data_IF_161599750185
#
_entry.id   IF_161599750185
#
_cell.length_a   1.000
_cell.length_b   1.000
_cell.length_c   1.000
_cell.angle_alpha   90.00
_cell.angle_beta   90.00
_cell.angle_gamma   90.00
#
_symmetry.space_group_name_H-M   'P 1'
#
loop_
_entity.id
_entity.type
_entity.pdbx_description
1 polymer ?
#
# COMPACT_ATOMS: atom_id res chain seq x y z
N UNK A 1 36.43 13.90 0.60
CA UNK A 1 35.96 12.79 1.95
C UNK A 1 34.43 12.66 1.68
N UNK A 2 33.81 11.81 0.50
CA UNK A 2 32.65 11.29 0.20
C UNK A 2 31.98 10.68 1.39
N UNK A 3 30.71 11.31 2.12
CA UNK A 3 29.99 10.68 2.26
C UNK A 3 28.87 10.09 1.54
N UNK A 4 29.23 9.23 1.06
CA UNK A 4 28.23 8.31 0.08
C UNK A 4 27.14 7.66 1.09
N UNK A 5 26.38 8.99 1.68
CA UNK A 5 25.05 8.36 2.48
C UNK A 5 24.53 6.79 1.53
N UNK A 6 24.43 6.22 2.24
CA UNK A 6 24.06 4.46 2.55
C UNK A 6 22.48 4.46 2.46
N UNK A 7 22.32 4.65 1.15
CA UNK A 7 20.42 4.65 0.65
C UNK A 7 20.02 2.81 0.97
N UNK A 8 19.81 2.87 2.14
CA UNK A 8 19.06 1.87 3.19
C UNK A 8 18.00 1.58 2.20
N UNK A 9 18.12 0.86 1.60
CA UNK A 9 16.81 0.39 0.43
C UNK A 9 15.82 -0.05 0.78
N UNK A 10 14.60 -0.27 0.10
CA UNK A 10 13.38 -1.04 0.65
C UNK A 10 13.64 -2.57 0.34
N UNK A 11 13.35 -3.33 1.49
CA UNK A 11 14.05 -4.90 1.59
C UNK A 11 12.43 -5.82 0.96
N UNK A 12 12.87 -6.74 0.79
CA UNK A 12 11.45 -7.79 0.71
C UNK A 12 11.46 -8.08 1.96
N UNK A 13 11.85 -7.79 3.13
CA UNK A 13 11.24 -8.70 4.68
C UNK A 13 10.07 -7.00 4.56
N UNK A 14 10.53 -5.83 4.64
CA UNK A 14 9.66 -4.65 4.69
C UNK A 14 8.15 -4.74 4.18
N UNK A 15 8.51 -5.34 2.91
CA UNK A 15 7.77 -5.42 2.19
C UNK A 15 6.39 -6.88 2.66
N UNK A 16 6.98 -7.60 3.19
CA UNK A 16 6.38 -8.38 4.01
C UNK A 16 5.96 -8.17 5.26
N UNK A 17 6.54 -7.31 6.40
CA UNK A 17 5.84 -6.87 7.36
C UNK A 17 4.89 -6.28 6.72
N UNK A 18 5.08 -5.01 5.80
CA UNK A 18 3.69 -4.11 5.55
C UNK A 18 2.41 -4.86 4.78
N UNK A 19 2.97 -6.63 4.42
CA UNK A 19 1.60 -7.17 3.58
C UNK A 19 1.30 -7.75 5.02
N UNK A 20 1.57 -8.48 6.58
CA UNK A 20 1.30 -8.43 7.25
C UNK A 20 0.36 -7.21 8.25
N UNK A 21 0.65 -5.96 8.27
CA UNK A 21 0.46 -5.04 8.89
C UNK A 21 -0.88 -4.30 8.04
N UNK A 22 -1.10 -4.52 6.99
CA UNK A 22 -2.53 -4.32 6.36
C UNK A 22 -3.58 -5.56 6.31
N UNK A 23 -3.21 -6.63 6.37
CA UNK A 23 -3.52 -7.93 5.53
C UNK A 23 -5.22 -7.61 6.24
N UNK A 24 -5.73 -7.18 7.44
CA UNK A 24 -6.59 -6.38 8.16
C UNK A 24 -8.21 -6.27 7.39
N UNK A 25 -7.23 -4.82 6.86
CA UNK A 25 -7.49 -3.74 6.33
C UNK A 25 -7.79 -3.78 4.84
N UNK A 26 -6.73 -4.55 3.91
CA UNK A 26 -7.01 -4.51 2.97
C UNK A 26 -7.88 -5.66 2.18
N UNK A 27 -8.10 -6.12 0.99
CA UNK A 27 -8.65 -7.05 0.06
C UNK A 27 -7.28 -7.30 -0.04
N UNK A 28 -7.68 -8.95 -0.44
CA UNK A 28 -6.50 -9.95 -1.32
C UNK A 28 -7.69 -10.20 -2.64
N UNK A 29 -7.56 -8.78 -3.65
CA UNK A 29 -8.01 -8.67 -4.86
C UNK A 29 -7.40 -9.84 -5.76
N UNK A 30 -8.64 -10.12 -6.75
CA UNK A 30 -8.32 -11.49 -7.74
C UNK A 30 -7.50 -10.97 -8.62
N UNK A 31 -6.96 -12.36 -9.14
CA UNK A 31 -6.32 -12.46 -10.54
C UNK A 31 -7.54 -12.61 -11.44
N UNK A 32 -7.60 -11.93 -12.74
CA UNK A 32 -8.38 -11.79 -13.57
C UNK A 32 -7.53 -12.26 -14.93
N UNK A 33 -8.36 -13.21 -15.82
CA UNK A 33 -7.31 -13.67 -16.69
C UNK A 33 -8.62 -13.16 -18.14
N UNK A 34 -8.57 -13.11 -19.46
CA UNK A 34 -9.13 -12.96 -20.60
C UNK A 34 -9.09 -13.67 -21.43
N UNK A 35 -9.29 -14.82 -21.95
CA UNK A 35 -9.04 -15.47 -23.35
C UNK A 35 -9.29 -14.56 -24.33
N UNK A 36 -10.02 -13.57 -24.84
CA UNK A 36 -9.67 -12.83 -26.06
C UNK A 36 -8.51 -11.74 -26.08
N UNK A 37 -8.27 -11.27 -24.73
CA UNK A 37 -7.29 -10.61 -24.73
C UNK A 37 -5.68 -11.52 -24.81
N UNK A 38 -6.02 -12.89 -24.11
CA UNK A 38 -4.78 -13.84 -24.52
C UNK A 38 -4.17 -13.70 -25.81
N UNK A 39 -5.68 -13.96 -26.69
CA UNK A 39 -5.16 -14.51 -28.13
C UNK A 39 -4.91 -13.00 -28.65
N UNK A 40 -5.20 -11.80 -28.43
CA UNK A 40 -4.79 -10.50 -29.21
C UNK A 40 -3.18 -10.70 -28.86
N UNK A 41 -2.79 -10.66 -27.73
CA UNK A 41 -1.70 -10.86 -27.07
C UNK A 41 -0.76 -12.09 -27.53
N UNK A 42 -1.12 -13.25 -27.77
CA UNK A 42 -0.62 -14.19 -28.30
C UNK A 42 0.42 -14.67 -26.87
N UNK A 43 0.27 -15.12 -25.76
CA UNK A 43 0.13 -15.15 -24.64
C UNK A 43 -1.19 -14.96 -23.78
N UNK A 44 -0.93 -15.94 -21.85
CA UNK A 44 -1.43 -15.86 -21.38
C UNK A 44 -1.26 -14.73 -20.67
N UNK A 45 -2.03 -13.52 -20.15
CA UNK A 45 -2.45 -12.45 -19.23
C UNK A 45 -3.12 -12.54 -18.21
N UNK A 46 -2.26 -12.14 -16.70
CA UNK A 46 -2.77 -12.01 -15.83
C UNK A 46 -2.99 -10.87 -14.83
N UNK A 47 -4.26 -10.14 -14.78
CA UNK A 47 -4.53 -8.94 -13.99
C UNK A 47 -4.97 -8.56 -12.60
N UNK A 48 -4.22 -8.46 -12.25
CA UNK A 48 -4.09 -8.15 -10.80
C UNK A 48 -5.35 -6.66 -10.20
N UNK A 49 -6.27 -7.06 -10.16
CA UNK A 49 -7.33 -6.11 -9.98
C UNK A 49 -7.58 -5.32 -9.12
N UNK A 50 -6.70 -4.37 -8.72
CA UNK A 50 -6.43 -3.56 -7.30
C UNK A 50 -7.49 -2.26 -7.71
N UNK A 51 -8.28 -1.98 -8.44
CA UNK A 51 -9.48 -1.30 -8.98
C UNK A 51 -10.56 -2.14 -7.89
N UNK A 52 -10.31 -3.08 -7.83
CA UNK A 52 -11.55 -3.77 -6.60
C UNK A 52 -10.66 -3.53 -5.09
N UNK A 53 -9.79 -2.83 -4.80
CA UNK A 53 -8.88 -2.48 -3.48
C UNK A 53 -10.32 -1.88 -2.71
N UNK A 54 -10.24 -1.32 -1.50
CA UNK A 54 -10.58 -0.83 -1.06
C UNK A 54 -10.38 0.78 -1.40
N UNK A 55 -11.22 1.40 -1.31
CA UNK A 55 -11.16 2.81 -2.11
C UNK A 55 -10.40 3.06 -3.52
N UNK A 56 -10.67 2.05 -4.30
CA UNK A 56 -11.20 1.96 -5.46
C UNK A 56 -9.59 2.05 -6.34
N UNK A 57 -8.47 1.54 -5.45
CA UNK A 57 -7.04 1.43 -6.21
C UNK A 57 -6.37 0.90 -5.04
N UNK A 58 -4.96 0.44 -5.57
CA UNK A 58 -3.85 -0.15 -4.91
C UNK A 58 -3.48 1.16 -3.47
N UNK A 59 -3.75 2.11 -3.45
CA UNK A 59 -3.74 2.99 -2.52
C UNK A 59 -3.76 2.77 -1.20
N UNK A 60 -4.67 2.31 -1.04
CA UNK A 60 -5.31 1.69 0.24
C UNK A 60 -3.75 1.28 1.13
N UNK A 61 -3.44 0.27 0.12
CA UNK A 61 -1.98 -0.38 0.59
C UNK A 61 -0.91 0.19 1.39
N UNK A 62 -0.53 1.55 0.64
CA UNK A 62 0.58 1.98 1.20
C UNK A 62 -0.25 3.21 2.22
N UNK A 63 -1.07 3.55 1.62
CA UNK A 63 -1.70 4.44 3.49
C UNK A 63 -1.95 3.68 4.82
N UNK A 64 -2.44 2.90 4.73
CA UNK A 64 -2.81 1.77 5.67
C UNK A 64 -1.17 2.04 6.41
N UNK A 65 -0.57 1.62 5.27
CA UNK A 65 0.76 0.64 5.70
C UNK A 65 1.88 1.94 6.46
N UNK A 66 1.40 3.19 6.02
CA UNK A 66 2.03 4.37 6.71
C UNK A 66 1.13 4.59 7.69
N UNK A 67 0.38 5.26 8.08
CA UNK A 67 -0.71 5.16 8.91
C UNK A 67 -0.40 4.44 10.15
N UNK A 68 -0.49 3.11 9.79
CA UNK A 68 -0.74 1.96 11.21
C UNK A 68 0.64 2.09 11.76
N UNK A 69 2.02 1.81 10.84
CA UNK A 69 3.40 2.10 10.91
C UNK A 69 3.22 3.54 11.87
N UNK A 70 3.01 4.07 11.73
CA UNK A 70 3.11 5.56 12.53
C UNK A 70 2.78 5.24 13.92
N UNK A 71 1.68 4.79 13.81
CA UNK A 71 0.50 4.46 15.40
C UNK A 71 1.36 3.69 16.15
N UNK A 72 2.51 2.41 15.35
CA UNK A 72 2.94 1.28 16.10
C UNK A 72 3.89 2.22 16.72
N UNK A 73 5.01 2.95 15.88
CA UNK A 73 5.80 3.83 15.84
C UNK A 73 5.37 4.72 17.32
N UNK A 74 4.86 5.44 17.38
CA UNK A 74 4.22 6.48 18.40
C UNK A 74 4.25 5.54 19.80
N UNK A 75 3.33 4.68 19.81
CA UNK A 75 2.49 3.84 21.05
C UNK A 75 4.34 2.51 21.57
N UNK A 76 4.79 2.80 20.99
CA UNK A 76 6.64 2.32 21.05
C UNK A 76 7.51 3.05 21.57
N UNK A 77 7.21 4.07 21.61
CA UNK A 77 7.94 5.85 21.96
C UNK A 77 7.21 6.39 23.28
N UNK A 78 6.14 5.82 23.48
CA UNK A 78 5.01 6.84 24.85
C UNK A 78 4.79 7.96 24.01
N UNK A 79 4.83 8.50 22.46
CA UNK A 79 4.37 9.17 22.50
C UNK A 79 2.96 9.77 21.46
N UNK A 80 2.09 10.56 21.52
CA UNK A 80 0.97 10.49 20.72
C UNK A 80 1.60 10.64 19.14
N UNK A 81 0.81 10.48 18.73
CA UNK A 81 0.53 10.26 17.02
C UNK A 81 0.16 11.71 16.53
N UNK A 82 1.18 12.23 15.77
CA UNK A 82 0.68 13.47 15.49
C UNK A 82 -0.16 13.53 14.51
N UNK A 83 -0.58 14.58 13.42
CA UNK A 83 -1.64 14.23 12.72
C UNK A 83 -1.21 14.00 11.59
N UNK A 84 -2.49 13.36 10.82
CA UNK A 84 -1.94 12.69 9.52
C UNK A 84 -2.25 13.62 8.56
N UNK A 85 -1.53 14.00 7.40
CA UNK A 85 -1.48 15.10 6.66
C UNK A 85 -1.42 14.46 5.05
N UNK A 86 -2.00 14.48 4.12
CA UNK A 86 -1.65 14.62 2.75
C UNK A 86 -2.22 15.28 1.94
N UNK A 87 -1.33 15.30 0.39
CA UNK A 87 -2.18 16.29 -0.86
C UNK A 87 -2.33 15.71 -1.41
N UNK A 88 -3.51 15.19 -2.44
CA UNK A 88 -3.54 14.35 -3.32
C UNK A 88 -4.94 14.62 -4.36
N UNK A 89 -4.47 14.62 -5.17
CA UNK A 89 -5.90 15.01 -6.30
C UNK A 89 -7.14 13.75 -6.44
N UNK A 90 -6.93 12.74 -5.88
CA UNK A 90 -8.07 11.85 -5.56
C UNK A 90 -7.36 10.55 -4.89
N UNK A 91 -7.25 9.16 -5.52
CA UNK A 91 -7.01 8.30 -5.22
C UNK A 91 -6.57 8.38 -3.35
N UNK A 92 -5.37 9.03 -3.34
CA UNK A 92 -4.19 8.90 -2.19
C UNK A 92 -4.98 9.62 -1.24
N UNK A 93 -5.66 10.58 -1.49
CA UNK A 93 -6.52 11.31 -0.26
C UNK A 93 -7.78 10.32 -0.23
N UNK A 94 -8.29 9.71 -0.66
CA UNK A 94 -9.61 8.64 -0.16
C UNK A 94 -8.82 7.33 0.48
N UNK A 95 -7.65 7.35 0.24
CA UNK A 95 -6.86 5.98 0.98
C UNK A 95 -6.31 6.09 1.94
N UNK A 96 -6.00 7.75 2.52
CA UNK A 96 -5.61 8.13 3.91
C UNK A 96 -6.54 8.59 4.23
N UNK A 97 -8.08 8.73 4.29
CA UNK A 97 -8.67 8.88 4.67
C UNK A 97 -9.14 7.92 5.20
N UNK A 98 -9.79 6.97 4.47
CA UNK A 98 -9.73 5.36 5.32
C UNK A 98 -8.78 4.71 5.86
N UNK A 99 -7.56 5.13 6.00
CA UNK A 99 -6.67 4.05 6.50
C UNK A 99 -6.88 4.81 8.10
N UNK A 100 -7.15 6.04 8.03
CA UNK A 100 -6.95 7.07 9.19
C UNK A 100 -8.38 6.82 10.01
N UNK A 101 -9.49 6.70 9.92
CA UNK A 101 -10.97 6.25 9.89
C UNK A 101 -10.76 4.70 10.70
N UNK A 102 -9.78 4.15 10.98
CA UNK A 102 -9.81 2.78 11.37
C UNK A 102 -8.35 2.99 12.70
#
# INVERSE_FOLDING_TARGET
MDKVLATEGISLEMVKEAATRVAPWVHKTPVLSSSSLDQIAGLQLFFKAENFQKTGSFKARGACNAVFHAMEESKKDGKKLPGIVTHSTGNHGQAVAYASSK
#
